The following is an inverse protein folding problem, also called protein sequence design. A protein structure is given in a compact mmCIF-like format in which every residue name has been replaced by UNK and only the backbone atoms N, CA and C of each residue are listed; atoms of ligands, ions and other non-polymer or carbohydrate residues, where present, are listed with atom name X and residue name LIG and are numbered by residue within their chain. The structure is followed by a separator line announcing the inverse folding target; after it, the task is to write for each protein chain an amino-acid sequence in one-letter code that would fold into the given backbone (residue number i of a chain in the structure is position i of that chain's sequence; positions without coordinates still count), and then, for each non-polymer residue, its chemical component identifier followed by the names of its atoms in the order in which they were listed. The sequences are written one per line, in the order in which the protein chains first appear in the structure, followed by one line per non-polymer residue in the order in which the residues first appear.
data_IF_239615436184
#
_entry.id   IF_239615436184
#
_cell.length_a   1.000
_cell.length_b   1.000
_cell.length_c   1.000
_cell.angle_alpha   90.00
_cell.angle_beta   90.00
_cell.angle_gamma   90.00
#
_symmetry.space_group_name_H-M   'P 1'
#
loop_
_entity.id
_entity.type
_entity.pdbx_description
1 polymer ?
#
# COMPACT_ATOMS: atom_id res chain seq x y z
N UNK A 1 -15.12 0.57 -5.04
CA UNK A 1 -14.65 -0.17 -6.34
C UNK A 1 -13.01 0.14 -6.02
N UNK A 2 -12.61 -1.24 -5.92
CA UNK A 2 -11.26 -1.25 -5.40
C UNK A 2 -10.53 -1.03 -7.11
N UNK A 3 -10.01 -0.09 -6.95
CA UNK A 3 -9.15 0.54 -8.34
C UNK A 3 -8.11 -0.48 -8.45
N UNK A 4 -8.11 -0.92 -9.81
CA UNK A 4 -6.68 -2.30 -9.82
C UNK A 4 -5.35 -1.62 -10.01
N UNK A 5 -4.88 -1.65 -8.94
CA UNK A 5 -3.09 -1.41 -9.52
C UNK A 5 -2.46 -1.74 -10.66
N UNK A 6 -1.97 -1.26 -11.08
CA UNK A 6 -0.91 -1.60 -11.87
C UNK A 6 -0.24 -2.86 -11.82
N UNK A 7 -0.16 -4.07 -12.97
CA UNK A 7 0.62 -5.10 -12.46
C UNK A 7 2.09 -5.00 -12.44
N UNK A 8 2.47 -3.89 -12.42
CA UNK A 8 3.97 -3.14 -12.73
C UNK A 8 4.56 -2.27 -11.25
N UNK A 9 2.73 -2.19 -10.66
CA UNK A 9 3.11 -1.82 -9.20
C UNK A 9 4.55 -1.32 -8.53
N UNK A 10 4.39 -2.93 -8.46
CA UNK A 10 5.73 -3.45 -7.64
C UNK A 10 6.96 -4.07 -8.27
N UNK A 11 6.96 -3.46 -9.91
CA UNK A 11 7.94 -4.04 -10.65
C UNK A 11 9.37 -2.89 -10.33
N UNK A 12 9.37 -1.91 -9.78
CA UNK A 12 10.15 -1.09 -9.81
C UNK A 12 10.36 -0.26 -8.30
N UNK A 13 9.16 -1.22 -7.58
CA UNK A 13 9.24 -1.25 -6.05
C UNK A 13 10.78 -1.99 -5.34
N UNK A 14 11.20 -1.82 -4.65
CA UNK A 14 11.45 -2.65 -3.61
C UNK A 14 10.60 -3.32 -2.62
N UNK A 15 10.90 -4.13 -2.39
CA UNK A 15 10.22 -5.50 -1.58
C UNK A 15 9.95 -4.79 0.12
N UNK A 16 8.81 -4.56 0.09
CA UNK A 16 8.60 -3.68 1.45
C UNK A 16 6.60 -3.37 1.90
N UNK A 17 6.39 -2.46 2.83
CA UNK A 17 4.97 -1.85 2.36
C UNK A 17 5.24 -0.35 1.45
N UNK A 18 4.18 0.09 1.02
CA UNK A 18 4.23 1.16 -0.27
C UNK A 18 2.85 1.90 -0.06
N UNK A 19 2.60 3.34 -0.17
CA UNK A 19 1.11 3.80 -0.23
C UNK A 19 0.41 3.22 -1.13
N UNK A 20 -0.67 3.13 -1.47
CA UNK A 20 -2.00 2.99 -2.28
C UNK A 20 -2.31 4.34 -2.69
N UNK A 21 -2.76 4.45 -4.06
CA UNK A 21 -2.72 5.76 -4.89
C UNK A 21 -4.55 5.83 -4.80
N UNK A 22 -4.90 4.94 -4.52
CA UNK A 22 -6.49 4.91 -4.47
C UNK A 22 -7.00 5.70 -3.13
N UNK A 23 -6.41 5.05 -2.03
CA UNK A 23 -6.94 4.61 -0.95
C UNK A 23 -5.74 4.99 0.21
N UNK A 24 -5.30 6.15 1.03
CA UNK A 24 -4.60 6.31 2.33
C UNK A 24 -4.81 5.59 3.00
N UNK A 25 -6.50 4.75 3.42
CA UNK A 25 -6.63 3.65 4.59
C UNK A 25 -6.07 2.25 3.58
N UNK A 26 -5.03 2.32 3.15
CA UNK A 26 -4.76 0.87 2.53
C UNK A 26 -3.42 1.13 1.99
N UNK A 27 -2.53 -0.14 1.77
CA UNK A 27 -1.47 0.19 1.72
C UNK A 27 -1.06 -1.47 0.63
N UNK A 28 -0.09 -1.26 0.33
CA UNK A 28 0.34 -2.34 -0.60
C UNK A 28 2.19 -3.19 -0.53
N UNK A 29 1.77 -3.88 -0.23
CA UNK A 29 2.92 -4.85 0.37
C UNK A 29 3.31 -5.59 -1.40
N UNK A 30 4.94 -5.18 -1.87
CA UNK A 30 5.43 -5.33 -2.82
C UNK A 30 5.88 -6.85 -2.36
N UNK A 31 6.18 -7.94 -3.22
CA UNK A 31 6.72 -9.57 -2.59
C UNK A 31 7.16 -9.73 -3.93
N UNK A 32 8.50 -9.90 -3.99
CA UNK A 32 8.81 -11.02 -5.42
C UNK A 32 8.21 -10.01 -7.17
N UNK A 33 7.98 -8.29 -6.88
CA UNK A 33 7.45 -7.97 -7.70
C UNK A 33 5.85 -7.83 -8.12
N UNK A 34 5.34 -8.71 -7.01
CA UNK A 34 3.79 -8.57 -6.71
C UNK A 34 3.25 -7.98 -5.54
N UNK A 35 2.31 -6.91 -6.35
CA UNK A 35 1.28 -6.19 -5.59
C UNK A 35 0.27 -6.73 -4.25
N UNK A 36 0.37 -6.86 -3.39
CA UNK A 36 -1.02 -6.91 -2.50
C UNK A 36 -1.04 -6.22 -1.70
N UNK A 37 -2.65 -5.73 -1.71
CA UNK A 37 -3.50 -4.54 -1.16
C UNK A 37 -3.71 -5.04 0.17
N UNK A 38 -3.47 -4.05 1.53
CA UNK A 38 -3.97 -4.37 2.59
C UNK A 38 -4.72 -3.13 3.20
N UNK A 39 -5.82 -3.21 4.05
CA UNK A 39 -6.63 -2.46 4.47
C UNK A 39 -5.80 -1.78 5.34
N UNK A 40 -5.48 -0.58 6.43
CA UNK A 40 -5.48 -0.13 7.44
C UNK A 40 -6.52 0.03 8.15
N UNK A 41 -6.67 -0.44 9.69
CA UNK A 41 -7.42 -0.18 10.93
C UNK A 41 -8.61 1.00 9.92
N UNK A 42 -9.28 1.17 11.05
CA UNK A 42 -10.67 2.61 11.09
C UNK A 42 -10.31 3.16 11.52
N UNK A 43 -10.21 4.67 10.37
CA UNK A 43 -9.53 5.87 10.95
C UNK A 43 -7.56 5.74 11.27
N UNK A 44 -7.12 5.31 10.43
CA UNK A 44 -5.69 5.16 10.39
C UNK A 44 -5.13 4.98 8.89
N UNK A 45 -4.06 5.65 8.15
CA UNK A 45 -3.58 5.96 6.75
C UNK A 45 -2.38 5.46 6.52
N UNK A 46 -2.52 4.63 6.09
CA UNK A 46 -0.52 4.55 5.41
C UNK A 46 0.40 5.42 5.65
N UNK A 47 1.27 5.75 6.24
CA UNK A 47 2.79 6.37 6.07
C UNK A 47 3.64 5.69 5.70
N UNK A 48 4.27 6.26 4.93
CA UNK A 48 4.94 5.51 4.09
C UNK A 48 7.17 5.97 4.98
N UNK A 49 7.12 6.73 5.80
CA UNK A 49 7.86 7.16 6.02
C UNK A 49 8.31 6.30 7.42
N UNK A 50 7.19 5.85 8.31
CA UNK A 50 6.99 5.02 9.23
C UNK A 50 6.77 3.49 8.79
N UNK A 51 6.28 3.50 7.75
CA UNK A 51 5.96 1.73 7.12
C UNK A 51 4.83 1.47 7.79
N UNK A 52 3.84 1.97 8.38
CA UNK A 52 3.12 1.71 9.49
C UNK A 52 1.43 2.49 9.48
N UNK A 53 0.21 2.01 9.72
CA UNK A 53 -1.16 2.36 9.27
C UNK A 53 -0.67 2.98 10.77
N UNK A 54 -0.51 4.62 10.49
CA UNK A 54 -0.60 5.92 12.06
C UNK A 54 -1.99 6.67 11.79
N UNK A 55 -2.60 6.61 13.19
CA UNK A 55 -4.25 7.77 12.93
C UNK A 55 -3.89 8.81 12.54
N UNK A 56 -4.83 8.98 12.31
CA UNK A 56 -5.15 10.56 11.31
C UNK A 56 -5.31 11.63 12.57
#
# INVERSE_FOLDING_TARGET
MSTPLPPDYCADLPNGNHEYPGDPSQFVKCANGYAYTYDCPEGTHYDPDSRECVPN
#
